data_IF_895282274206
#
_entry.id   IF_895282274206
#
_cell.length_a   1.000
_cell.length_b   1.000
_cell.length_c   1.000
_cell.angle_alpha   90.00
_cell.angle_beta   90.00
_cell.angle_gamma   90.00
#
_symmetry.space_group_name_H-M   'P 1'
#
loop_
_entity.id
_entity.type
_entity.pdbx_description
1 polymer ?
#
# COMPACT_ATOMS: atom_id res chain seq x y z
N UNK A 1 11.86 11.33 17.43
CA UNK A 1 10.37 10.75 16.71
C UNK A 1 9.29 11.22 17.19
N UNK A 2 9.15 12.58 16.65
CA UNK A 2 7.50 13.10 16.96
C UNK A 2 6.63 12.64 16.04
N UNK A 3 6.19 11.64 17.62
CA UNK A 3 4.96 10.83 17.07
C UNK A 3 4.06 12.39 16.81
N UNK A 4 2.86 12.23 15.59
CA UNK A 4 2.17 13.37 15.10
C UNK A 4 1.30 13.79 15.96
N UNK A 5 0.89 14.85 16.65
CA UNK A 5 -0.34 14.68 17.69
C UNK A 5 -1.55 13.63 16.89
N UNK A 6 -2.52 13.39 17.84
CA UNK A 6 -3.20 12.48 17.84
C UNK A 6 -4.48 12.44 16.98
N UNK A 7 -5.15 14.14 17.14
CA UNK A 7 -5.91 15.17 16.50
C UNK A 7 -5.65 15.22 15.00
N UNK A 8 -4.26 15.17 14.67
CA UNK A 8 -4.19 15.17 13.25
C UNK A 8 -4.24 13.93 12.64
N UNK A 9 -3.13 12.74 13.36
CA UNK A 9 -3.82 11.88 12.52
C UNK A 9 -5.17 10.84 12.51
N UNK A 10 -5.82 11.44 13.53
CA UNK A 10 -7.39 11.31 13.41
C UNK A 10 -7.98 11.78 12.35
N UNK A 11 -7.58 12.65 11.77
CA UNK A 11 -7.86 14.08 11.20
C UNK A 11 -7.50 13.31 9.46
N UNK A 12 -6.36 12.90 9.58
CA UNK A 12 -5.75 12.00 7.90
C UNK A 12 -6.85 10.55 7.98
N UNK A 13 -7.07 10.10 8.78
CA UNK A 13 -7.61 8.67 8.91
C UNK A 13 -8.90 9.13 8.31
N UNK A 14 -9.76 10.10 8.58
CA UNK A 14 -10.83 10.67 8.33
C UNK A 14 -11.01 11.29 7.04
N UNK A 15 -9.85 12.01 6.28
CA UNK A 15 -9.69 12.34 5.17
C UNK A 15 -9.42 11.46 4.29
N UNK A 16 -8.66 10.52 4.50
CA UNK A 16 -8.31 9.05 3.10
C UNK A 16 -9.78 8.00 3.54
N UNK A 17 -10.68 8.40 4.43
CA UNK A 17 -11.88 7.54 4.41
C UNK A 17 -12.64 8.06 3.72
N UNK A 18 -12.74 9.30 3.91
CA UNK A 18 -13.49 10.19 2.96
C UNK A 18 -13.23 10.38 1.50
N UNK A 19 -12.27 9.62 0.71
CA UNK A 19 -11.79 9.94 -0.26
C UNK A 19 -12.04 8.37 -0.64
N UNK A 20 -12.09 7.58 -0.15
CA UNK A 20 -12.41 6.12 -0.19
C UNK A 20 -13.86 6.17 -0.27
N UNK A 21 -14.45 6.72 0.54
CA UNK A 21 -15.90 7.21 0.04
C UNK A 21 -16.57 7.75 -1.67
N UNK A 22 -16.06 8.36 -1.44
CA UNK A 22 -15.81 9.37 -3.08
C UNK A 22 -16.21 8.50 -4.48
N UNK A 23 -14.03 7.87 -3.94
CA UNK A 23 -14.23 6.44 -5.32
C UNK A 23 -15.46 5.73 -5.74
N UNK A 24 -15.73 5.32 -4.33
CA UNK A 24 -17.04 3.95 -4.49
C UNK A 24 -18.61 4.85 -4.73
N UNK A 25 -18.69 5.71 -4.02
CA UNK A 25 -20.29 6.50 -4.78
C UNK A 25 -20.31 7.56 -5.87
N UNK A 26 -18.88 8.25 -5.85
CA UNK A 26 -19.12 9.32 -7.29
C UNK A 26 -19.10 8.80 -8.25
N UNK A 27 -19.62 8.63 -9.31
CA UNK A 27 -19.46 8.14 -11.20
C UNK A 27 -18.55 9.10 -11.68
N UNK A 28 -18.41 10.19 -11.78
CA UNK A 28 -17.31 11.32 -12.50
C UNK A 28 -16.36 11.32 -11.53
N UNK A 29 -15.71 10.47 -10.18
CA UNK A 29 -14.51 10.45 -10.10
C UNK A 29 -13.41 9.91 -10.44
N UNK A 30 -12.52 10.58 -10.93
CA UNK A 30 -11.48 10.47 -11.41
C UNK A 30 -11.05 9.20 -12.32
N UNK A 31 -10.61 8.26 -10.90
CA UNK A 31 -10.84 6.67 -10.56
C UNK A 31 -11.91 5.80 -11.37
N UNK A 32 -13.41 6.45 -11.80
CA UNK A 32 -13.73 5.45 -11.68
C UNK A 32 -13.80 6.04 -13.68
N UNK A 33 -14.06 7.35 -13.80
CA UNK A 33 -14.09 7.98 -15.32
C UNK A 33 -12.78 7.83 -16.04
N UNK A 34 -11.55 7.29 -15.08
CA UNK A 34 -10.67 6.93 -16.40
C UNK A 34 -10.16 5.74 -16.41
N UNK A 35 -11.29 4.84 -15.52
CA UNK A 35 -11.18 3.07 -15.33
C UNK A 35 -9.59 2.97 -14.43
N UNK A 36 -9.86 3.27 -13.75
CA UNK A 36 -7.70 3.29 -12.33
C UNK A 36 -8.32 1.88 -11.67
N UNK A 37 -7.15 1.50 -11.92
CA UNK A 37 -7.07 0.25 -10.90
C UNK A 37 -6.18 0.70 -9.63
N UNK A 38 -6.93 0.78 -8.40
CA UNK A 38 -6.31 1.41 -7.13
C UNK A 38 -5.58 0.03 -6.37
N UNK A 39 -4.53 0.21 -5.62
CA UNK A 39 -3.90 -0.76 -4.65
C UNK A 39 -3.33 0.30 -3.96
N UNK A 40 -3.33 -0.40 -2.48
CA UNK A 40 -3.16 0.05 -1.11
C UNK A 40 -1.60 -0.32 -0.83
N UNK A 41 -0.58 -0.16 -0.59
CA UNK A 41 0.68 -0.32 -0.38
C UNK A 41 0.95 0.26 0.90
N UNK A 42 1.68 -0.62 1.74
CA UNK A 42 2.42 -0.23 3.21
C UNK A 42 1.70 -1.09 4.22
N UNK A 43 1.80 -0.57 5.45
CA UNK A 43 1.28 -1.40 6.64
C UNK A 43 -0.13 -1.16 6.90
N UNK A 44 -1.13 -1.10 5.85
CA UNK A 44 -2.68 -0.72 6.08
C UNK A 44 -3.01 -1.75 7.16
N UNK A 45 -2.44 -2.77 7.73
CA UNK A 45 -3.03 -3.43 9.25
C UNK A 45 -2.73 -2.98 10.26
N UNK A 46 -2.24 -1.90 10.12
CA UNK A 46 -2.14 -0.88 11.30
C UNK A 46 -2.97 0.64 11.41
N UNK A 47 -3.99 0.67 10.96
CA UNK A 47 -4.78 1.71 10.38
C UNK A 47 -5.45 1.12 11.00
N UNK A 48 -6.89 2.26 11.55
CA UNK A 48 -8.01 1.68 12.19
C UNK A 48 -9.13 0.54 11.63
N UNK A 49 -9.71 -0.71 11.44
CA UNK A 49 -10.26 -1.43 10.93
C UNK A 49 -11.21 -1.07 9.65
N UNK A 50 -11.98 0.06 9.93
CA UNK A 50 -12.92 0.65 9.48
C UNK A 50 -12.74 1.51 8.13
N UNK A 51 -11.50 1.91 7.95
CA UNK A 51 -10.36 2.38 7.13
C UNK A 51 -10.02 1.44 6.12
N UNK A 52 -9.49 0.20 6.97
CA UNK A 52 -8.84 -0.73 6.22
C UNK A 52 -10.24 -1.37 5.32
N UNK A 53 -11.58 -1.61 5.85
CA UNK A 53 -12.47 -2.21 5.03
C UNK A 53 -12.41 -1.16 4.11
N UNK A 54 -12.89 0.22 3.86
CA UNK A 54 -13.17 1.23 2.93
C UNK A 54 -11.79 0.88 1.87
N UNK A 55 -10.99 0.60 2.04
CA UNK A 55 -9.60 0.36 1.28
C UNK A 55 -10.04 -0.59 0.72
N UNK A 56 -10.38 -1.87 1.58
CA UNK A 56 -10.12 -3.03 0.61
C UNK A 56 -11.76 -2.70 -0.18
N UNK A 57 -12.79 -2.27 -0.10
CA UNK A 57 -13.93 -1.90 -1.04
C UNK A 57 -13.50 -1.43 -2.26
N UNK A 58 -12.67 -0.61 -1.92
CA UNK A 58 -12.00 0.50 -3.15
C UNK A 58 -11.48 -0.55 -4.29
N UNK A 59 -10.47 -1.29 -3.58
CA UNK A 59 -9.43 -2.49 -4.18
C UNK A 59 -10.12 -3.20 -5.04
N UNK A 60 -11.53 -3.94 -4.45
CA UNK A 60 -12.72 -4.51 -4.99
C UNK A 60 -13.28 -3.89 -5.87
N UNK A 61 -13.61 -2.53 -5.98
CA UNK A 61 -14.45 -2.03 -6.91
C UNK A 61 -13.68 -1.74 -8.60
N UNK A 62 -12.54 -1.64 -8.07
CA UNK A 62 -11.59 -1.06 -9.08
C UNK A 62 -10.80 -2.66 -9.92
N UNK A 63 -11.17 -3.67 -9.32
CA UNK A 63 -9.84 -4.58 -9.66
C UNK A 63 -9.90 -5.11 -11.46
N UNK A 64 -11.23 -4.78 -11.53
CA UNK A 64 -11.22 -5.35 -13.11
C UNK A 64 -10.68 -3.65 -13.68
N UNK A 65 -10.42 -2.70 -13.39
CA UNK A 65 -9.89 -2.13 -14.23
C UNK A 65 -8.43 -1.96 -14.38
N UNK A 66 -8.29 -1.96 -16.08
CA UNK A 66 -6.96 -2.07 -16.74
C UNK A 66 -6.07 -0.92 -17.71
N UNK A 67 -7.00 0.31 -17.44
CA UNK A 67 -6.16 1.41 -18.10
C UNK A 67 -5.12 2.13 -17.43
N UNK A 68 -5.64 2.27 -16.32
CA UNK A 68 -3.86 2.65 -15.24
C UNK A 68 -4.47 2.45 -13.97
N UNK A 69 -2.98 2.46 -13.40
CA UNK A 69 -2.84 2.15 -12.21
C UNK A 69 -2.34 2.82 -11.16
N UNK A 70 -2.82 2.89 -9.94
CA UNK A 70 -2.38 3.41 -9.06
C UNK A 70 -2.65 3.22 -7.69
N UNK A 71 -0.92 3.11 -7.30
CA UNK A 71 -0.43 2.82 -6.15
C UNK A 71 -0.40 3.85 -4.55
N UNK A 72 -1.28 3.49 -3.96
CA UNK A 72 -1.45 3.95 -2.67
C UNK A 72 -0.74 3.58 -1.18
N UNK A 73 0.65 4.36 -1.46
CA UNK A 73 1.08 4.50 -0.14
C UNK A 73 0.93 4.76 1.73
N UNK A 74 0.25 4.13 2.28
CA UNK A 74 -0.56 4.48 3.47
C UNK A 74 0.49 3.75 4.29
N UNK A 75 0.31 4.40 5.43
CA UNK A 75 1.83 3.59 7.02
C UNK A 75 2.78 3.21 6.06
N UNK A 76 3.47 3.74 5.27
CA UNK A 76 4.57 3.44 4.47
C UNK A 76 5.84 3.66 5.01
N UNK A 77 6.65 2.92 5.75
CA UNK A 77 8.02 3.62 6.05
C UNK A 77 9.21 3.01 5.26
N UNK A 78 9.87 3.76 4.40
CA UNK A 78 10.93 3.06 3.60
C UNK A 78 12.07 2.83 3.56
N UNK A 79 12.34 2.65 4.81
CA UNK A 79 13.54 2.13 5.81
C UNK A 79 13.24 0.63 6.09
N UNK A 80 12.03 0.92 7.00
CA UNK A 80 11.09 0.20 7.69
C UNK A 80 10.66 -0.83 6.60
N UNK A 81 10.62 -0.90 5.43
CA UNK A 81 9.66 -1.75 4.56
C UNK A 81 11.10 -2.74 3.90
N UNK A 82 12.31 -1.93 3.48
CA UNK A 82 13.82 -2.58 3.07
C UNK A 82 14.12 -3.77 3.82
N UNK A 83 14.14 -3.54 5.65
CA UNK A 83 14.43 -4.20 7.35
C UNK A 83 13.33 -5.27 6.57
N UNK A 84 12.56 -4.92 6.82
CA UNK A 84 11.66 -6.10 6.43
C UNK A 84 11.20 -6.86 5.66
N UNK A 85 11.88 -6.67 4.27
CA UNK A 85 12.11 -7.45 3.37
C UNK A 85 13.09 -7.85 3.28
N UNK A 86 14.59 -7.80 3.66
CA UNK A 86 15.64 -8.36 4.26
C UNK A 86 15.47 -9.52 4.81
N UNK A 87 14.39 -9.49 6.12
CA UNK A 87 14.31 -10.21 7.32
C UNK A 87 13.46 -11.50 6.60
N UNK A 88 12.63 -11.36 5.61
CA UNK A 88 11.87 -11.97 4.84
C UNK A 88 12.73 -13.17 4.61
N UNK A 89 13.48 -12.31 3.32
CA UNK A 89 14.74 -12.90 2.56
C UNK A 89 15.41 -13.91 3.51
N UNK A 90 16.48 -13.52 4.66
CA UNK A 90 16.78 -14.35 5.37
C UNK A 90 16.46 -15.52 5.64
N UNK A 91 14.60 -15.09 6.25
CA UNK A 91 14.14 -16.34 6.64
C UNK A 91 13.88 -17.51 5.90
N UNK A 92 13.69 -17.11 4.24
CA UNK A 92 13.69 -18.17 3.23
C UNK A 92 14.96 -18.70 3.45
N UNK A 93 16.20 -17.94 3.41
CA UNK A 93 17.18 -18.85 3.37
C UNK A 93 17.36 -19.71 4.23
N UNK A 94 16.95 -19.91 5.52
CA UNK A 94 17.64 -20.14 7.03
C UNK A 94 16.60 -21.71 6.67
N UNK A 95 15.37 -21.47 5.72
CA UNK A 95 14.58 -23.31 5.70
C UNK A 95 14.84 -23.19 4.24
N UNK A 96 15.96 -23.05 3.71
CA UNK A 96 16.10 -23.76 2.23
C UNK A 96 15.21 -23.58 1.08
N UNK A 97 14.03 -22.84 1.38
CA UNK A 97 13.38 -22.00 0.77
C UNK A 97 13.99 -21.22 -1.01
N UNK A 98 14.72 -20.70 -0.67
CA UNK A 98 15.69 -19.89 -1.52
C UNK A 98 17.14 -20.24 -1.25
N UNK A 99 17.99 -20.45 -2.34
CA UNK A 99 19.37 -20.57 -2.25
C UNK A 99 20.30 -19.39 -2.61
N UNK A 100 21.02 -18.37 -1.76
CA UNK A 100 22.15 -17.33 -1.82
C UNK A 100 22.54 -17.52 -3.09
N UNK A 101 22.57 -17.37 -4.67
CA UNK A 101 23.36 -17.22 -5.49
C UNK A 101 24.83 -16.60 -5.57
N UNK A 102 25.88 -16.56 -5.42
CA UNK A 102 26.76 -15.18 -5.57
C UNK A 102 26.30 -14.32 -6.85
N UNK A 103 26.36 -12.99 -6.30
CA UNK A 103 26.48 -11.93 -7.13
C UNK A 103 27.45 -11.68 -8.07
N UNK A 104 27.57 -12.81 -9.62
CA UNK A 104 28.60 -12.07 -10.31
C UNK A 104 28.01 -10.87 -10.48
N UNK A 105 29.40 -9.72 -11.02
CA UNK A 105 29.30 -8.48 -10.92
C UNK A 105 28.63 -8.24 -12.16
N UNK A 106 26.91 -7.41 -11.74
CA UNK A 106 26.43 -6.33 -12.64
C UNK A 106 27.53 -5.38 -12.67
N UNK A 107 28.20 -4.97 -13.46
CA UNK A 107 28.45 -4.04 -14.35
C UNK A 107 27.64 -3.32 -14.09
N UNK A 108 26.99 -2.37 -13.04
CA UNK A 108 26.03 -1.09 -13.50
C UNK A 108 26.83 0.00 -14.71
N UNK A 109 26.11 0.06 -16.19
CA UNK A 109 26.49 1.22 -16.86
C UNK A 109 26.12 2.35 -15.96
#
# INVERSE_FOLDING_TARGET
MHSRPREELLFIFQQIGKECDAMLKVADHPVNKYNVCVRFIGRTRLLPKLLQEKMKRVEKHTAKNKKYFLQIAVAYGGQQEIVDAVRQVAVKLTKGIIISTPMAGQRLI
#
